data_IF_225763512403
#
_entry.id   IF_225763512403
#
_cell.length_a   1.000
_cell.length_b   1.000
_cell.length_c   1.000
_cell.angle_alpha   90.00
_cell.angle_beta   90.00
_cell.angle_gamma   90.00
#
_symmetry.space_group_name_H-M   'P 1'
#
loop_
_entity.id
_entity.type
_entity.pdbx_description
1 polymer ?
#
# COMPACT_ATOMS: atom_id res chain seq x y z
N UNK A 1 5.11 -14.62 -1.82
CA UNK A 1 4.34 -14.10 -0.70
C UNK A 1 3.60 -12.69 -1.08
N UNK A 2 4.80 -11.50 -1.26
CA UNK A 2 4.05 -10.48 -1.94
C UNK A 2 3.48 -10.48 -3.30
N UNK A 3 3.78 -11.42 -4.37
CA UNK A 3 3.21 -11.31 -5.26
C UNK A 3 1.70 -11.98 -5.35
N UNK A 4 1.49 -12.64 -4.33
CA UNK A 4 0.07 -13.14 -3.71
C UNK A 4 -0.64 -11.97 -3.28
N UNK A 5 -0.39 -10.82 -2.23
CA UNK A 5 -0.46 -9.96 -1.86
C UNK A 5 -1.12 -8.63 -3.08
N UNK A 6 0.18 -8.26 -3.79
CA UNK A 6 -0.26 -7.54 -4.79
C UNK A 6 -1.06 -7.78 -5.59
N UNK A 7 -1.54 -8.78 -6.32
CA UNK A 7 -2.84 -9.82 -6.76
C UNK A 7 -4.16 -9.20 -6.41
N UNK A 8 -3.83 -9.73 -4.87
CA UNK A 8 -5.32 -9.86 -3.71
C UNK A 8 -5.59 -8.48 -3.88
N UNK A 9 -4.66 -7.38 -3.55
CA UNK A 9 -4.74 -6.01 -2.90
C UNK A 9 -4.96 -4.79 -4.41
N UNK A 10 -4.21 -5.64 -5.69
CA UNK A 10 -4.97 -4.56 -6.76
C UNK A 10 -6.48 -5.38 -7.30
N UNK A 11 -6.56 -6.55 -7.09
CA UNK A 11 -8.16 -7.26 -7.61
C UNK A 11 -9.21 -6.34 -6.45
N UNK A 12 -8.67 -5.89 -4.97
CA UNK A 12 -9.93 -5.38 -4.16
C UNK A 12 -10.10 -3.84 -4.20
N UNK A 13 -8.51 -3.35 -4.96
CA UNK A 13 -9.04 -2.22 -5.31
C UNK A 13 -9.43 -1.78 -6.25
N UNK A 14 -9.50 -2.45 -7.45
CA UNK A 14 -10.25 -1.89 -8.60
C UNK A 14 -9.77 -1.03 -9.14
N UNK A 15 -10.76 0.10 -9.98
CA UNK A 15 -10.30 1.34 -10.15
C UNK A 15 -9.86 2.52 -9.41
N UNK A 16 -9.84 2.01 -7.84
CA UNK A 16 -9.03 3.14 -6.92
C UNK A 16 -7.57 2.90 -6.75
N UNK A 17 -7.36 1.46 -7.35
CA UNK A 17 -6.03 1.33 -7.55
C UNK A 17 -4.94 2.37 -7.72
N UNK A 18 -4.79 2.88 -8.72
CA UNK A 18 -4.47 3.91 -9.61
C UNK A 18 -3.90 5.21 -8.83
N UNK A 19 -5.14 5.47 -7.77
CA UNK A 19 -4.98 6.56 -6.95
C UNK A 19 -4.45 6.56 -5.63
N UNK A 20 -3.94 4.81 -5.64
CA UNK A 20 -3.07 4.32 -3.91
C UNK A 20 -2.23 3.95 -4.35
N UNK A 21 -2.04 3.42 -5.71
CA UNK A 21 -0.41 2.86 -6.15
C UNK A 21 1.06 3.36 -5.91
N UNK A 22 1.08 4.90 -5.64
CA UNK A 22 2.28 5.21 -5.28
C UNK A 22 2.53 4.88 -3.34
N UNK A 23 1.39 4.48 -2.68
CA UNK A 23 1.76 4.31 -1.26
C UNK A 23 1.56 2.49 -1.34
N UNK A 24 1.59 2.24 -2.04
CA UNK A 24 1.61 0.72 -2.41
C UNK A 24 2.98 0.14 -3.10
N UNK A 25 3.64 0.94 -3.58
CA UNK A 25 4.94 0.72 -4.48
C UNK A 25 5.86 1.10 -2.90
N UNK A 26 5.44 2.36 -2.07
CA UNK A 26 6.47 2.18 -1.30
C UNK A 26 6.32 1.15 -0.33
N UNK A 27 5.58 0.81 0.09
CA UNK A 27 4.89 -0.72 1.07
C UNK A 27 5.41 -1.96 0.44
N UNK A 28 5.55 -2.09 -0.90
CA UNK A 28 6.20 -3.43 -1.77
C UNK A 28 7.49 -2.84 -1.55
N UNK A 29 8.15 -1.97 -1.69
CA UNK A 29 9.93 -1.58 -1.38
C UNK A 29 10.29 -2.05 -0.28
N UNK A 30 9.55 -1.17 0.60
CA UNK A 30 9.82 -1.99 2.37
C UNK A 30 9.56 -3.00 2.93
N UNK A 31 8.46 -3.88 1.89
CA UNK A 31 8.13 -4.96 2.43
C UNK A 31 10.03 -5.76 1.68
N UNK A 32 10.03 -5.93 0.50
CA UNK A 32 11.25 -6.31 -0.32
C UNK A 32 12.87 -6.04 0.79
N UNK A 33 12.91 -4.77 1.66
CA UNK A 33 13.92 -4.81 2.40
C UNK A 33 13.66 -5.36 3.48
N UNK A 34 12.43 -5.56 4.08
CA UNK A 34 12.19 -6.50 5.65
C UNK A 34 12.04 -8.25 5.10
N UNK A 35 11.83 -8.94 4.08
CA UNK A 35 12.10 -9.92 3.64
C UNK A 35 13.07 -9.94 1.97
N UNK A 36 14.40 -9.71 2.23
CA UNK A 36 14.81 -9.69 1.15
C UNK A 36 14.94 -11.06 0.49
N UNK A 37 14.71 -10.90 -0.93
CA UNK A 37 15.12 -12.06 -1.96
C UNK A 37 16.14 -13.16 -1.55
N UNK A 38 15.98 -14.61 -1.55
CA UNK A 38 17.39 -15.16 -1.80
C UNK A 38 18.26 -15.31 -0.57
N UNK A 39 19.60 -14.86 -0.59
CA UNK A 39 20.59 -14.57 1.00
C UNK A 39 20.99 -13.07 0.57
N UNK A 40 20.12 -12.48 0.60
CA UNK A 40 19.93 -10.70 0.83
C UNK A 40 19.97 -10.90 2.60
N UNK A 41 21.11 -9.47 2.69
CA UNK A 41 21.16 -9.17 4.04
C UNK A 41 20.11 -8.37 4.56
N UNK A 42 19.39 -8.75 5.76
CA UNK A 42 18.34 -8.25 6.59
C UNK A 42 19.07 -6.85 7.04
N UNK A 43 18.55 -5.45 7.14
CA UNK A 43 19.07 -4.78 8.26
C UNK A 43 18.89 -4.98 9.54
N UNK A 44 19.63 -4.14 10.14
CA UNK A 44 19.88 -4.30 11.95
C UNK A 44 18.47 -4.19 12.39
N UNK A 45 18.43 -4.68 13.39
CA UNK A 45 16.84 -4.95 14.08
C UNK A 45 16.32 -3.23 14.06
N UNK A 46 17.41 -2.37 14.50
CA UNK A 46 16.61 -0.90 14.94
C UNK A 46 16.29 -0.45 13.31
N UNK A 47 16.95 -0.59 12.40
CA UNK A 47 16.69 -0.20 10.85
C UNK A 47 14.84 -1.04 10.46
N UNK A 48 15.01 -2.29 10.92
CA UNK A 48 13.94 -3.15 11.01
C UNK A 48 12.74 -2.50 11.25
N UNK A 49 13.06 -2.05 12.78
CA UNK A 49 11.56 -1.41 13.44
C UNK A 49 11.52 0.00 13.18
N UNK A 50 12.26 1.20 12.53
CA UNK A 50 12.08 2.11 12.06
C UNK A 50 11.35 1.67 10.21
N UNK A 51 11.57 0.75 9.84
CA UNK A 51 11.13 0.59 8.50
C UNK A 51 9.74 -0.12 8.84
N UNK A 52 9.39 -1.04 9.79
CA UNK A 52 8.38 -0.95 10.26
C UNK A 52 6.77 -0.04 10.68
N UNK A 53 7.41 1.08 11.28
CA UNK A 53 7.29 2.05 11.99
C UNK A 53 6.22 2.86 10.55
N UNK A 54 7.50 2.71 9.52
CA UNK A 54 7.22 3.68 8.10
C UNK A 54 6.15 2.96 7.70
N UNK A 55 6.25 1.97 7.37
CA UNK A 55 5.20 1.07 6.50
C UNK A 55 3.79 1.04 6.94
N UNK A 56 3.92 1.04 8.06
CA UNK A 56 2.64 0.94 9.11
C UNK A 56 1.74 2.51 8.73
N UNK A 57 2.76 3.43 8.48
CA UNK A 57 2.43 5.01 8.49
C UNK A 57 1.78 5.28 7.03
N UNK A 58 2.71 4.56 6.10
CA UNK A 58 2.17 4.64 4.90
C UNK A 58 0.96 3.69 4.28
N UNK A 59 0.62 2.78 5.27
CA UNK A 59 -0.82 1.94 5.36
C UNK A 59 -1.89 2.52 5.93
N UNK A 60 -1.40 3.43 6.88
CA UNK A 60 -2.53 4.48 7.46
C UNK A 60 -3.32 5.64 6.15
N UNK A 61 -1.92 6.40 5.50
CA UNK A 61 -1.97 7.04 4.74
C UNK A 61 -2.80 6.25 3.34
N UNK A 62 -2.25 5.06 3.22
CA UNK A 62 -3.28 4.69 2.19
C UNK A 62 -4.61 4.38 2.52
N UNK A 63 -4.79 3.97 3.64
CA UNK A 63 -6.51 4.35 3.95
C UNK A 63 -7.46 5.64 3.53
N UNK A 64 -6.66 6.34 3.95
CA UNK A 64 -7.03 7.80 4.28
C UNK A 64 -7.35 7.88 2.80
N UNK A 65 -6.59 7.71 1.90
CA UNK A 65 -6.85 8.49 0.58
C UNK A 65 -7.38 7.30 0.02
N UNK A 66 -7.61 5.90 0.18
CA UNK A 66 -8.92 5.10 -0.24
C UNK A 66 -10.34 5.76 0.21
N UNK A 67 -10.58 6.01 1.34
CA UNK A 67 -11.66 6.86 1.49
C UNK A 67 -11.80 8.05 1.23
N UNK A 68 -11.01 8.68 0.71
CA UNK A 68 -10.88 10.30 -0.11
C UNK A 68 -11.76 9.80 -1.37
N UNK A 69 -11.00 8.85 -2.38
CA UNK A 69 -11.25 8.32 -3.34
C UNK A 69 -12.79 7.42 -3.47
N UNK A 70 -12.91 6.72 -2.36
CA UNK A 70 -14.28 6.22 -2.10
C UNK A 70 -15.60 7.45 -2.30
N UNK A 71 -15.35 8.41 -1.56
CA UNK A 71 -15.81 9.81 -0.96
C UNK A 71 -16.45 10.06 -2.47
N UNK A 72 -15.23 10.48 -3.07
CA UNK A 72 -15.48 11.59 -4.59
C UNK A 72 -15.66 10.93 -5.77
N UNK A 73 -15.72 9.58 -5.72
CA UNK A 73 -16.64 8.28 -6.50
C UNK A 73 -18.32 8.21 -5.98
N UNK A 74 -18.45 8.74 -5.16
CA UNK A 74 -19.98 8.57 -4.44
C UNK A 74 -20.93 10.43 -4.96
N UNK A 75 -19.84 11.30 -4.71
CA UNK A 75 -20.08 12.67 -4.82
C UNK A 75 -20.28 12.75 -6.43
N UNK A 76 -19.47 12.29 -7.09
CA UNK A 76 -19.42 12.17 -8.84
C UNK A 76 -20.55 11.38 -9.10
N UNK A 77 -21.08 9.78 -8.49
CA UNK A 77 -22.54 9.19 -8.73
C UNK A 77 -23.40 9.92 -8.40
N UNK A 78 -23.74 10.77 -7.62
CA UNK A 78 -24.78 11.28 -7.48
C UNK A 78 -24.86 12.67 -8.22
N UNK A 79 -23.96 13.22 -8.61
CA UNK A 79 -24.64 14.66 -9.92
C UNK A 79 -25.27 14.78 -11.33
N UNK A 80 -25.72 12.64 -11.66
CA UNK A 80 -26.30 12.52 -12.50
C UNK A 80 -28.01 12.12 -12.42
N UNK A 81 -28.42 13.25 -11.70
CA UNK A 81 -30.31 12.67 -11.84
C UNK A 81 -30.81 13.87 -12.16
#
# INVERSE_FOLDING_TARGET
MLDLLERQVGAELGTLREGAQPLLDEVRQGLVVLEPPGDGMLPSPQEQEKLRAKLSATLEEAEDVLEALQLAARASGQGSS
#
